data_IF_804473883893
#
_entry.id   IF_804473883893
#
_cell.length_a   1.000
_cell.length_b   1.000
_cell.length_c   1.000
_cell.angle_alpha   90.00
_cell.angle_beta   90.00
_cell.angle_gamma   90.00
#
_symmetry.space_group_name_H-M   'P 1'
#
loop_
_entity.id
_entity.type
_entity.pdbx_description
1 polymer ?
#
# COMPACT_ATOMS: atom_id res chain seq x y z
N UNK A 1 1.32 -26.75 -38.46
CA UNK A 1 1.48 -24.97 -37.52
C UNK A 1 0.43 -24.23 -36.80
N UNK A 2 -0.44 -24.66 -35.63
CA UNK A 2 -1.84 -24.18 -35.85
C UNK A 2 -1.50 -23.13 -34.66
N UNK A 3 -1.50 -21.75 -35.10
CA UNK A 3 -1.29 -20.52 -34.63
C UNK A 3 -2.49 -19.70 -33.49
N UNK A 4 -1.55 -20.21 -31.73
CA UNK A 4 -2.97 -19.52 -31.12
C UNK A 4 -2.48 -18.24 -31.29
N UNK A 5 -3.55 -17.45 -32.36
CA UNK A 5 -3.60 -16.39 -31.60
C UNK A 5 -4.90 -16.08 -30.73
N UNK A 6 -4.24 -15.21 -29.21
CA UNK A 6 -4.81 -14.98 -28.15
C UNK A 6 -5.38 -13.54 -28.66
N UNK A 7 -6.72 -13.26 -28.67
CA UNK A 7 -6.95 -11.91 -29.25
C UNK A 7 -6.18 -10.86 -27.91
N UNK A 8 -6.05 -9.77 -28.57
CA UNK A 8 -5.74 -8.72 -27.85
C UNK A 8 -6.94 -7.82 -27.97
N UNK A 9 -7.35 -6.89 -26.53
CA UNK A 9 -8.66 -6.24 -27.19
C UNK A 9 -10.02 -6.27 -26.54
N UNK A 10 -10.04 -7.03 -24.76
CA UNK A 10 -10.60 -7.18 -23.77
C UNK A 10 -10.69 -6.52 -22.66
N UNK A 11 -9.05 -6.35 -22.61
CA UNK A 11 -9.14 -6.33 -20.99
C UNK A 11 -8.93 -4.74 -20.16
N UNK A 12 -9.27 -3.48 -20.99
CA UNK A 12 -9.03 -2.52 -20.40
C UNK A 12 -9.60 -1.81 -18.53
N UNK A 13 -10.70 -2.47 -18.90
CA UNK A 13 -11.75 -1.62 -17.65
C UNK A 13 -10.97 -2.89 -16.53
N UNK A 14 -10.76 -4.46 -16.69
CA UNK A 14 -10.66 -5.03 -15.66
C UNK A 14 -9.29 -5.10 -15.18
N UNK A 15 -8.21 -4.15 -16.03
CA UNK A 15 -7.03 -4.50 -15.80
C UNK A 15 -6.47 -2.78 -14.80
N UNK A 16 -7.66 -2.20 -14.86
CA UNK A 16 -7.33 -0.58 -13.99
C UNK A 16 -8.23 -1.25 -12.28
N UNK A 17 -9.49 -1.99 -12.29
CA UNK A 17 -9.81 -2.44 -11.31
C UNK A 17 -8.71 -2.99 -10.76
N UNK A 18 -8.16 -3.74 -11.17
CA UNK A 18 -6.76 -5.24 -10.73
C UNK A 18 -5.98 -4.78 -9.93
N UNK A 19 -5.22 -3.22 -10.85
CA UNK A 19 -4.56 -2.33 -10.49
C UNK A 19 -4.50 -1.52 -9.81
N UNK A 20 -5.55 -1.03 -9.25
CA UNK A 20 -5.78 -0.17 -8.35
C UNK A 20 -6.91 -1.10 -6.77
N UNK A 21 -6.93 -2.24 -6.98
CA UNK A 21 -6.91 -3.30 -5.49
C UNK A 21 -5.36 -3.35 -5.28
N UNK A 22 -4.82 -3.73 -5.80
CA UNK A 22 -3.52 -4.48 -5.95
C UNK A 22 -2.64 -3.22 -5.18
N UNK A 23 -2.75 -2.20 -5.72
CA UNK A 23 -2.55 -0.77 -5.27
C UNK A 23 -2.57 -0.16 -3.91
N UNK A 24 -4.09 -0.25 -3.70
CA UNK A 24 -4.94 -0.29 -2.56
C UNK A 24 -4.58 -1.41 -1.33
N UNK A 25 -4.14 -2.69 -1.60
CA UNK A 25 -3.54 -3.47 -0.59
C UNK A 25 -2.12 -3.37 -0.48
N UNK A 26 -0.92 -2.97 -1.34
CA UNK A 26 -0.20 -2.64 -1.18
C UNK A 26 0.30 -1.63 -0.25
N UNK A 27 -0.78 0.03 0.32
CA UNK A 27 -0.72 0.77 0.95
C UNK A 27 -1.74 0.62 2.03
N UNK A 28 -2.20 -0.26 2.38
CA UNK A 28 -3.18 -0.76 4.09
C UNK A 28 -1.25 -1.80 4.14
N UNK A 29 -0.38 -2.37 2.76
CA UNK A 29 0.67 -3.17 3.97
C UNK A 29 1.53 -2.24 4.44
N UNK A 30 1.65 -1.31 3.64
CA UNK A 30 2.58 -0.05 4.20
C UNK A 30 1.99 0.33 5.41
N UNK A 31 0.87 0.73 5.36
CA UNK A 31 0.16 1.33 7.10
C UNK A 31 0.60 0.47 8.15
N UNK A 32 -0.03 -0.99 7.50
CA UNK A 32 -0.10 -1.87 8.83
C UNK A 32 1.26 -2.18 9.27
N UNK A 33 2.48 -2.27 8.67
CA UNK A 33 3.81 -2.49 8.82
C UNK A 33 4.30 -1.41 9.95
N UNK A 34 3.78 -0.11 9.32
CA UNK A 34 4.32 1.27 9.98
C UNK A 34 3.89 1.46 11.63
N UNK A 35 2.53 0.93 11.61
CA UNK A 35 1.57 1.11 12.40
C UNK A 35 2.00 -0.28 13.39
N UNK A 36 2.27 -1.06 13.39
CA UNK A 36 2.99 -2.01 13.67
C UNK A 36 4.22 -2.35 14.11
N UNK A 37 5.24 -1.33 13.83
CA UNK A 37 6.59 -1.30 14.08
C UNK A 37 6.35 -0.44 15.21
N UNK A 38 5.77 1.07 15.33
CA UNK A 38 5.42 1.90 16.23
C UNK A 38 4.52 1.09 17.54
N UNK A 39 3.35 0.44 17.33
CA UNK A 39 3.47 -0.34 18.28
C UNK A 39 3.75 -1.45 19.18
N UNK A 40 5.01 -2.28 18.27
CA UNK A 40 5.92 -2.81 19.03
C UNK A 40 6.86 -1.90 19.68
N UNK A 41 7.69 -0.92 19.49
CA UNK A 41 8.34 0.19 19.63
C UNK A 41 7.48 0.50 21.12
N UNK A 42 6.46 1.20 21.03
CA UNK A 42 5.64 1.54 22.04
C UNK A 42 5.60 0.68 23.27
N UNK A 43 4.80 -0.45 22.82
CA UNK A 43 5.28 -2.05 24.19
C UNK A 43 6.28 -2.32 24.71
N UNK A 44 7.13 -2.12 23.88
CA UNK A 44 8.81 -2.45 24.13
C UNK A 44 9.54 -1.21 25.23
N UNK A 45 8.91 -0.54 25.57
CA UNK A 45 8.50 1.37 26.26
C UNK A 45 8.55 1.38 27.20
N UNK A 46 7.22 0.28 27.27
CA UNK A 46 6.13 0.23 28.74
C UNK A 46 5.40 1.61 28.80
N UNK A 47 5.48 2.48 27.62
CA UNK A 47 5.01 3.88 27.53
C UNK A 47 3.83 4.13 27.49
N UNK A 48 3.01 4.74 28.59
CA UNK A 48 1.53 4.67 28.47
C UNK A 48 0.99 5.08 27.59
N UNK A 49 1.73 6.27 27.00
CA UNK A 49 1.33 7.50 25.61
C UNK A 49 2.15 6.13 24.26
N UNK A 50 1.44 6.13 23.45
CA UNK A 50 1.90 5.19 22.40
C UNK A 50 2.23 6.33 21.13
N UNK A 51 3.00 7.31 21.94
CA UNK A 51 4.11 8.40 20.66
C UNK A 51 5.08 8.27 19.20
N UNK A 52 5.10 7.00 19.82
CA UNK A 52 6.23 6.18 18.25
C UNK A 52 4.92 5.55 17.66
N UNK A 53 3.73 4.71 18.13
CA UNK A 53 2.91 4.64 16.86
C UNK A 53 1.97 5.78 16.50
N UNK A 54 2.02 6.70 17.03
CA UNK A 54 1.07 8.26 16.21
C UNK A 54 2.75 8.47 15.39
N UNK A 55 3.76 8.89 15.85
CA UNK A 55 4.81 9.13 14.60
C UNK A 55 4.54 8.45 13.44
N UNK A 56 5.15 6.85 13.82
CA UNK A 56 5.25 6.34 12.69
C UNK A 56 4.21 5.73 11.89
N UNK A 57 2.81 6.04 12.37
CA UNK A 57 1.75 5.93 11.69
C UNK A 57 1.21 7.15 10.91
N UNK A 58 1.84 8.93 11.30
CA UNK A 58 1.87 9.67 10.61
C UNK A 58 2.26 9.81 9.48
N UNK A 59 4.20 9.01 9.30
CA UNK A 59 4.92 9.10 8.45
C UNK A 59 4.46 8.02 7.63
N UNK A 60 3.72 6.57 7.81
CA UNK A 60 3.76 5.66 7.06
C UNK A 60 2.45 5.80 6.24
N UNK A 61 1.35 6.95 6.47
CA UNK A 61 0.32 7.89 5.75
C UNK A 61 0.72 8.41 4.84
N UNK A 62 1.63 8.98 5.46
CA UNK A 62 2.86 10.48 4.11
C UNK A 62 3.17 9.97 3.18
N UNK A 63 4.00 8.37 3.34
CA UNK A 63 4.69 7.88 2.36
C UNK A 63 3.66 7.20 1.33
N UNK A 64 2.32 6.22 2.37
CA UNK A 64 1.60 5.41 1.59
C UNK A 64 0.81 6.69 0.15
N UNK A 65 0.85 7.92 0.80
CA UNK A 65 0.17 9.06 0.11
C UNK A 65 1.05 9.45 -0.73
N UNK A 66 2.05 9.56 -0.56
CA UNK A 66 3.20 9.64 -1.45
C UNK A 66 3.27 8.84 -2.83
N UNK A 67 3.61 7.40 -2.36
CA UNK A 67 3.68 6.28 -3.33
C UNK A 67 2.37 6.49 -4.21
N UNK A 68 0.71 6.70 -3.76
CA UNK A 68 -0.30 6.86 -4.43
C UNK A 68 -0.02 7.65 -5.61
N UNK A 69 0.45 9.05 -5.06
CA UNK A 69 0.78 10.26 -5.66
C UNK A 69 1.72 10.27 -6.82
N UNK A 70 2.58 9.61 -6.32
CA UNK A 70 4.19 9.54 -7.54
C UNK A 70 3.43 8.01 -8.41
N UNK A 71 2.65 7.09 -8.17
CA UNK A 71 2.22 5.91 -9.04
C UNK A 71 1.02 6.07 -10.40
N UNK A 72 0.12 7.61 -10.08
CA UNK A 72 -1.05 8.27 -10.59
C UNK A 72 -0.05 8.98 -11.89
N UNK A 73 0.79 9.88 -11.15
CA UNK A 73 1.95 10.59 -12.26
C UNK A 73 3.10 10.19 -12.74
N UNK A 74 2.61 8.25 -13.35
CA UNK A 74 3.61 8.15 -13.93
C UNK A 74 2.45 7.38 -15.30
#
# INVERSE_FOLDING_TARGET
>A
MEQKKQPENGKRPLNAYVKYSALGFQMIGIIGAFTFAGYKLDQSRESATPIYTAILSLVGVAIALYFVFKGINK
#
